data_IF_112880364841
#
_entry.id   IF_112880364841
#
_cell.length_a   1.000
_cell.length_b   1.000
_cell.length_c   1.000
_cell.angle_alpha   90.00
_cell.angle_beta   90.00
_cell.angle_gamma   90.00
#
_symmetry.space_group_name_H-M   'P 1'
#
loop_
_entity.id
_entity.type
_entity.pdbx_description
1 polymer ?
#
# COMPACT_ATOMS: atom_id res chain seq x y z
N UNK A 1 -14.17 -5.41 -11.31
CA UNK A 1 -14.65 -3.89 -11.63
C UNK A 1 -15.68 -3.56 -12.05
N UNK A 2 -15.89 -4.03 -13.82
CA UNK A 2 -16.97 -3.20 -14.14
C UNK A 2 -18.76 -4.17 -13.75
N UNK A 3 -18.17 -5.21 -13.55
CA UNK A 3 -19.48 -6.22 -13.38
C UNK A 3 -19.63 -6.54 -11.97
N UNK A 4 -19.15 -5.44 -11.05
CA UNK A 4 -19.06 -5.82 -9.61
C UNK A 4 -18.78 -7.02 -8.99
N UNK A 5 -18.26 -7.94 -9.54
CA UNK A 5 -17.57 -9.47 -9.33
C UNK A 5 -16.14 -9.68 -8.76
N UNK A 6 -16.42 -10.64 -8.34
CA UNK A 6 -14.93 -10.94 -7.67
C UNK A 6 -14.50 -12.39 -7.25
N UNK A 7 -13.60 -13.06 -7.16
CA UNK A 7 -13.17 -14.48 -7.36
C UNK A 7 -12.26 -14.99 -6.63
N UNK A 8 -12.19 -16.14 -6.02
CA UNK A 8 -11.15 -16.76 -5.33
C UNK A 8 -9.15 -16.96 -6.04
N UNK A 9 -9.38 -16.29 -6.82
CA UNK A 9 -8.16 -16.12 -7.50
C UNK A 9 -8.20 -16.40 -9.61
N UNK A 10 -6.89 -16.23 -9.58
CA UNK A 10 -6.73 -16.82 -11.47
C UNK A 10 -6.89 -18.12 -11.66
N UNK A 11 -6.74 -19.02 -10.66
CA UNK A 11 -6.16 -20.47 -10.45
C UNK A 11 -4.73 -20.54 -10.28
N UNK A 12 -4.30 -21.63 -9.61
CA UNK A 12 -2.70 -22.19 -8.81
C UNK A 12 -2.27 -22.15 -9.99
N UNK A 13 -2.08 -22.74 -11.44
CA UNK A 13 -1.48 -22.86 -12.40
C UNK A 13 -1.54 -21.74 -13.22
N UNK A 14 -1.64 -20.20 -13.17
CA UNK A 14 -1.88 -18.96 -13.72
C UNK A 14 -1.53 -17.73 -13.21
N UNK A 15 -1.09 -18.07 -11.54
CA UNK A 15 -0.46 -17.40 -11.01
C UNK A 15 0.71 -16.51 -10.83
N UNK A 16 1.21 -15.83 -11.62
CA UNK A 16 2.27 -15.25 -11.18
C UNK A 16 2.10 -14.80 -9.63
N UNK A 17 2.85 -14.39 -8.18
CA UNK A 17 2.62 -13.87 -7.06
C UNK A 17 1.36 -12.84 -6.60
N UNK A 18 1.38 -11.61 -7.49
CA UNK A 18 0.70 -11.06 -7.25
C UNK A 18 -0.99 -11.59 -7.74
N UNK A 19 -1.27 -12.54 -8.30
CA UNK A 19 -2.02 -12.92 -8.57
C UNK A 19 -3.27 -13.67 -7.75
N UNK A 20 -2.87 -14.19 -6.90
CA UNK A 20 -2.55 -15.07 -5.50
C UNK A 20 -3.64 -14.57 -4.24
N UNK A 21 -2.82 -13.10 -4.50
CA UNK A 21 -3.62 -11.97 -3.18
C UNK A 21 -4.66 -11.11 -4.31
N UNK A 22 -5.32 -11.49 -4.94
CA UNK A 22 -5.84 -10.41 -5.43
C UNK A 22 -7.35 -11.53 -5.75
N UNK A 23 -8.27 -10.85 -5.02
CA UNK A 23 -10.16 -11.43 -5.47
C UNK A 23 -10.51 -11.12 -6.96
N UNK A 24 -10.03 -11.49 -8.19
CA UNK A 24 -10.01 -11.79 -9.77
C UNK A 24 -10.26 -12.92 -9.76
N UNK A 25 -10.66 -13.18 -11.12
CA UNK A 25 -10.79 -14.85 -11.30
C UNK A 25 -11.05 -14.69 -12.97
N UNK A 26 -10.17 -15.89 -13.12
CA UNK A 26 -9.87 -15.20 -15.10
C UNK A 26 -11.16 -15.68 -15.74
N UNK A 27 -11.57 -14.49 -16.68
CA UNK A 27 -12.68 -14.35 -17.86
C UNK A 27 -12.07 -13.76 -18.55
N UNK A 28 -13.00 -13.56 -20.01
CA UNK A 28 -12.63 -12.79 -20.96
C UNK A 28 -14.44 -12.06 -20.89
N UNK A 29 -14.27 -11.12 -21.40
CA UNK A 29 -15.82 -10.25 -21.32
C UNK A 29 -15.49 -9.65 -23.03
N UNK A 30 -16.81 -9.94 -23.31
CA UNK A 30 -16.97 -9.45 -25.15
C UNK A 30 -18.32 -8.83 -24.91
N UNK A 31 -17.63 -7.41 -25.47
CA UNK A 31 -18.83 -6.13 -25.59
C UNK A 31 -19.26 -6.35 -27.12
N UNK A 32 -20.31 -6.18 -27.60
CA UNK A 32 -20.52 -6.27 -29.09
C UNK A 32 -21.99 -5.23 -29.06
N UNK A 33 -22.47 -4.71 -30.38
CA UNK A 33 -23.39 -4.21 -30.85
C UNK A 33 -24.52 -5.22 -30.34
N UNK A 34 -24.66 -6.69 -30.72
CA UNK A 34 -25.39 -7.60 -30.44
C UNK A 34 -25.32 -8.11 -28.91
N UNK A 35 -24.76 -7.69 -27.95
CA UNK A 35 -24.56 -8.18 -26.76
C UNK A 35 -23.53 -8.28 -26.02
N UNK A 36 -23.51 -8.54 -24.56
CA UNK A 36 -22.56 -8.84 -23.59
C UNK A 36 -22.30 -10.28 -23.28
N UNK A 37 -21.25 -10.86 -23.65
CA UNK A 37 -21.18 -11.98 -23.14
C UNK A 37 -19.55 -12.21 -21.98
N UNK A 38 -19.86 -13.04 -20.81
CA UNK A 38 -18.81 -13.34 -19.85
C UNK A 38 -18.47 -14.69 -20.06
N UNK A 39 -17.16 -14.71 -20.60
CA UNK A 39 -16.51 -15.81 -20.70
C UNK A 39 -16.05 -15.92 -19.07
N UNK A 40 -16.01 -17.47 -18.51
CA UNK A 40 -15.61 -17.97 -17.38
C UNK A 40 -14.87 -19.60 -17.61
N UNK A 41 -13.90 -19.14 -16.92
CA UNK A 41 -13.04 -20.90 -16.68
C UNK A 41 -14.05 -22.02 -15.30
N UNK A 42 -14.90 -21.32 -15.15
CA UNK A 42 -15.11 -21.73 -13.68
C UNK A 42 -16.82 -21.56 -13.79
N UNK A 43 -17.37 -22.47 -12.38
CA UNK A 43 -18.18 -22.48 -12.30
C UNK A 43 -19.36 -20.76 -11.59
N UNK A 44 -20.63 -20.30 -12.09
CA UNK A 44 -20.84 -19.55 -11.47
C UNK A 44 -22.08 -20.03 -10.58
N UNK A 45 -22.35 -19.43 -9.67
CA UNK A 45 -23.66 -19.80 -9.17
C UNK A 45 -24.59 -19.06 -8.95
N UNK A 46 -26.01 -19.78 -9.00
CA UNK A 46 -27.04 -19.28 -9.38
C UNK A 46 -27.37 -17.50 -9.26
N UNK A 47 -27.01 -17.33 -8.00
CA UNK A 47 -26.82 -15.84 -7.37
C UNK A 47 -26.31 -14.94 -8.69
N UNK A 48 -25.48 -15.38 -8.83
CA UNK A 48 -24.38 -14.25 -10.30
C UNK A 48 -25.00 -14.61 -10.95
N UNK A 49 -25.37 -15.80 -11.45
CA UNK A 49 -26.00 -15.59 -12.60
C UNK A 49 -27.37 -14.62 -13.24
N UNK A 50 -28.09 -15.33 -11.90
CA UNK A 50 -29.15 -13.76 -12.26
C UNK A 50 -28.75 -12.70 -12.14
N UNK A 51 -27.62 -12.38 -10.96
CA UNK A 51 -27.41 -10.49 -10.76
C UNK A 51 -27.01 -9.94 -12.67
N UNK A 52 -26.48 -11.58 -13.36
CA UNK A 52 -25.82 -11.18 -14.75
C UNK A 52 -26.97 -11.00 -15.59
N UNK A 53 -27.97 -11.66 -15.55
CA UNK A 53 -29.38 -12.05 -16.61
C UNK A 53 -29.56 -10.80 -16.58
N UNK A 54 -29.81 -9.96 -14.89
CA UNK A 54 -30.67 -9.16 -15.14
C UNK A 54 -30.23 -7.77 -15.35
N UNK A 55 -28.65 -7.43 -15.69
CA UNK A 55 -27.88 -6.35 -16.00
C UNK A 55 -27.40 -6.42 -17.77
N UNK A 56 -28.19 -8.02 -18.28
CA UNK A 56 -28.24 -8.40 -19.64
C UNK A 56 -27.12 -8.68 -19.94
N UNK A 57 -25.97 -9.64 -19.09
CA UNK A 57 -25.09 -10.07 -19.51
C UNK A 57 -25.06 -11.72 -19.29
N UNK A 58 -24.77 -12.37 -20.50
CA UNK A 58 -24.77 -13.75 -20.94
C UNK A 58 -23.51 -14.37 -20.20
N UNK A 59 -23.52 -15.53 -19.73
CA UNK A 59 -22.71 -16.31 -19.05
C UNK A 59 -22.18 -17.55 -19.83
N UNK A 60 -21.02 -17.47 -20.46
CA UNK A 60 -21.08 -18.58 -21.64
C UNK A 60 -19.50 -19.56 -20.55
N UNK A 61 -19.41 -21.32 -20.51
CA UNK A 61 -18.38 -21.66 -19.58
C UNK A 61 -17.48 -22.04 -20.61
N UNK A 62 -16.10 -21.79 -21.05
CA UNK A 62 -15.04 -21.89 -22.27
C UNK A 62 -13.59 -22.31 -21.36
N UNK A 63 -13.01 -23.11 -22.03
CA UNK A 63 -11.47 -22.76 -21.25
C UNK A 63 -10.98 -21.69 -22.18
N UNK A 64 -10.34 -21.22 -21.12
CA UNK A 64 -9.51 -19.92 -21.30
C UNK A 64 -7.99 -20.27 -20.83
N UNK A 65 -7.63 -19.75 -22.13
CA UNK A 65 -5.74 -19.33 -22.02
C UNK A 65 -5.42 -18.42 -21.95
N UNK A 66 -4.36 -17.66 -21.17
CA UNK A 66 -3.26 -16.81 -21.73
C UNK A 66 -3.20 -17.07 -22.84
N UNK A 67 -3.37 -15.62 -23.62
CA UNK A 67 -3.34 -15.15 -24.61
C UNK A 67 -2.17 -14.64 -24.68
N UNK A 68 -0.59 -14.21 -25.29
CA UNK A 68 -0.53 -12.65 -25.92
C UNK A 68 -1.26 -12.45 -26.88
N UNK A 69 -2.12 -11.82 -26.60
CA UNK A 69 -2.99 -10.66 -27.39
C UNK A 69 -1.55 -9.21 -27.78
N UNK A 70 -2.07 -8.80 -29.15
CA UNK A 70 -0.84 -7.84 -29.21
C UNK A 70 -1.94 -6.57 -29.04
N UNK A 71 -1.85 -5.72 -27.97
CA UNK A 71 -2.66 -4.57 -27.03
C UNK A 71 -2.20 -3.92 -28.34
N UNK A 72 -3.01 -3.14 -28.93
CA UNK A 72 -2.61 -2.12 -29.66
C UNK A 72 -2.48 -0.95 -28.96
N UNK A 73 -3.77 -0.71 -27.41
CA UNK A 73 -3.46 0.45 -26.74
C UNK A 73 -3.43 -0.26 -25.39
N UNK A 74 -2.25 -0.45 -24.63
CA UNK A 74 -2.32 -0.39 -23.18
C UNK A 74 -3.18 0.46 -22.18
N UNK A 75 -4.11 1.07 -22.55
CA UNK A 75 -4.94 2.06 -22.35
C UNK A 75 -6.49 1.95 -22.72
N UNK A 76 -6.93 1.38 -21.75
CA UNK A 76 -8.53 0.95 -22.02
C UNK A 76 -9.35 1.88 -21.45
N UNK A 77 -10.41 2.58 -21.85
CA UNK A 77 -11.34 3.35 -21.36
C UNK A 77 -11.93 2.55 -19.98
N UNK A 78 -11.93 1.46 -19.25
CA UNK A 78 -11.81 0.68 -18.01
C UNK A 78 -11.07 1.12 -17.39
N UNK A 79 -9.61 1.31 -17.54
CA UNK A 79 -8.49 1.78 -16.80
C UNK A 79 -8.63 3.18 -16.34
N UNK A 80 -9.04 3.78 -17.13
CA UNK A 80 -8.88 5.28 -16.81
C UNK A 80 -10.65 5.46 -16.03
N UNK A 81 -11.28 4.60 -16.31
CA UNK A 81 -12.39 5.15 -15.28
C UNK A 81 -12.06 3.85 -14.02
N UNK A 82 -11.31 3.45 -13.56
CA UNK A 82 -11.17 2.77 -12.42
C UNK A 82 -10.00 3.72 -12.08
N UNK A 83 -9.06 4.61 -12.61
CA UNK A 83 -8.17 5.73 -11.51
C UNK A 83 -8.66 6.22 -11.14
N UNK A 84 -10.25 6.85 -11.07
CA UNK A 84 -10.79 7.66 -10.54
C UNK A 84 -12.03 6.90 -9.53
N UNK A 85 -11.82 7.27 -8.23
CA UNK A 85 -12.76 6.45 -7.61
C UNK A 85 -13.66 7.68 -7.05
N UNK A 86 -15.12 6.94 -7.10
CA UNK A 86 -16.13 7.98 -6.45
C UNK A 86 -16.01 7.74 -5.09
N UNK A 87 -17.14 8.42 -4.51
CA UNK A 87 -17.35 9.55 -3.24
C UNK A 87 -17.70 8.02 -2.15
N UNK A 88 -18.29 6.95 -2.38
CA UNK A 88 -18.53 5.89 -1.73
C UNK A 88 -17.46 4.41 -2.27
N UNK A 89 -16.45 4.72 -2.78
CA UNK A 89 -15.13 3.82 -2.63
C UNK A 89 -14.55 4.99 -1.91
N UNK A 90 -13.88 5.41 -1.74
CA UNK A 90 -13.09 6.98 -0.83
C UNK A 90 -13.39 6.30 0.51
N UNK A 91 -14.98 6.76 0.76
CA UNK A 91 -15.44 6.55 2.21
C UNK A 91 -15.23 4.92 2.46
N UNK A 92 -15.37 3.90 1.79
CA UNK A 92 -15.01 2.42 2.21
C UNK A 92 -13.54 2.59 1.97
N UNK A 93 -12.42 2.99 1.30
CA UNK A 93 -11.37 3.06 1.72
C UNK A 93 -10.21 4.19 2.70
N UNK A 94 -11.41 4.76 3.31
CA UNK A 94 -11.27 5.61 4.61
C UNK A 94 -11.21 4.35 5.54
N UNK A 95 -12.55 4.36 5.27
CA UNK A 95 -12.58 3.35 6.98
C UNK A 95 -11.98 1.64 6.72
N UNK A 96 -11.17 1.19 5.28
CA UNK A 96 -10.72 0.39 5.64
C UNK A 96 -9.12 0.81 6.28
N UNK A 97 -8.37 1.84 5.54
CA UNK A 97 -7.28 2.33 6.03
C UNK A 97 -7.27 2.76 7.81
N UNK A 98 -8.70 2.93 8.18
CA UNK A 98 -8.58 3.26 9.78
C UNK A 98 -8.60 2.23 10.07
N UNK A 99 -8.97 0.55 10.03
CA UNK A 99 -8.76 -0.54 10.67
C UNK A 99 -7.96 -0.98 10.38
N UNK A 100 -7.29 -0.70 9.27
CA UNK A 100 -6.02 -1.31 9.24
C UNK A 100 -4.46 0.13 10.41
N UNK A 101 -5.41 0.73 10.01
CA UNK A 101 -4.34 1.65 11.20
C UNK A 101 -4.27 1.63 12.06
N UNK A 102 -5.55 0.83 13.01
CA UNK A 102 -5.80 0.04 14.16
C UNK A 102 -4.73 -1.02 14.27
N UNK A 103 -4.71 -1.85 13.16
CA UNK A 103 -4.00 -3.27 13.20
C UNK A 103 -2.45 -3.08 13.11
N UNK A 104 -2.14 -1.83 12.43
CA UNK A 104 -1.00 -1.24 12.71
C UNK A 104 0.21 -0.98 13.74
N UNK A 105 -1.12 0.04 14.64
CA UNK A 105 -0.69 0.27 15.45
C UNK A 105 -1.01 -0.55 16.53
N UNK A 106 -1.87 -1.52 16.71
CA UNK A 106 -1.38 -2.99 17.85
C UNK A 106 -0.09 -3.83 17.35
N UNK A 107 0.39 -3.66 16.02
CA UNK A 107 1.07 -4.07 15.79
C UNK A 107 2.60 -3.72 16.07
N UNK A 108 3.03 -2.28 15.57
CA UNK A 108 4.07 -1.45 16.11
C UNK A 108 4.17 -2.00 17.38
N UNK A 109 3.29 -1.70 18.61
CA UNK A 109 3.05 -2.04 19.96
C UNK A 109 3.84 -3.62 20.02
N UNK A 110 3.55 -4.08 19.73
CA UNK A 110 3.52 -5.48 20.09
C UNK A 110 5.13 -6.24 19.53
N UNK A 111 5.38 -5.10 18.16
CA UNK A 111 6.56 -6.00 17.58
C UNK A 111 7.89 -5.29 18.66
N UNK A 112 7.88 -4.05 19.05
CA UNK A 112 8.55 -3.31 19.65
C UNK A 112 8.61 -3.78 21.34
N UNK A 113 7.70 -4.47 21.60
CA UNK A 113 8.10 -5.55 22.76
C UNK A 113 8.88 -6.92 22.52
N UNK A 114 7.93 -7.48 21.69
CA UNK A 114 8.60 -9.11 21.74
C UNK A 114 9.76 -9.39 20.89
N UNK A 115 10.39 -7.94 20.04
CA UNK A 115 11.83 -8.26 19.72
C UNK A 115 13.07 -8.14 20.99
N UNK A 116 12.41 -7.29 21.90
CA UNK A 116 13.46 -7.69 22.89
C UNK A 116 14.13 -9.12 23.63
N UNK A 117 13.18 -10.18 23.09
CA UNK A 117 13.02 -11.24 23.74
C UNK A 117 14.20 -11.96 22.49
N UNK A 118 14.66 -11.37 21.64
CA UNK A 118 15.55 -11.97 20.85
C UNK A 118 15.41 -13.07 19.98
N UNK A 119 14.24 -13.88 20.19
CA UNK A 119 13.52 -15.24 19.52
C UNK A 119 12.59 -14.93 18.50
N UNK A 120 11.83 -13.71 18.31
CA UNK A 120 11.23 -13.55 17.08
C UNK A 120 11.51 -13.52 15.80
N UNK A 121 11.18 -14.18 14.68
CA UNK A 121 11.70 -14.40 12.92
C UNK A 121 11.06 -13.76 12.36
N UNK A 122 11.81 -13.78 10.86
CA UNK A 122 10.80 -12.54 9.99
C UNK A 122 9.64 -13.09 9.60
N UNK A 123 9.43 -14.81 9.47
CA UNK A 123 7.92 -15.33 9.23
C UNK A 123 6.90 -15.28 10.74
N UNK A 124 7.46 -14.73 11.91
CA UNK A 124 6.80 -14.39 12.93
C UNK A 124 6.06 -12.91 12.89
N UNK A 125 6.94 -12.02 12.11
CA UNK A 125 6.67 -10.86 12.07
C UNK A 125 4.92 -10.73 10.64
N UNK A 126 5.65 -11.93 10.36
CA UNK A 126 4.77 -11.79 8.23
C UNK A 126 3.44 -12.54 9.33
N UNK A 127 2.98 -13.95 10.21
CA UNK A 127 1.94 -13.97 11.06
C UNK A 127 1.73 -13.38 12.09
N UNK A 128 2.38 -12.55 12.42
CA UNK A 128 1.27 -11.59 13.51
C UNK A 128 0.15 -10.87 12.55
N UNK A 129 1.28 -10.14 11.93
CA UNK A 129 0.25 -9.01 10.96
C UNK A 129 -1.15 -9.24 10.58
N UNK A 130 -0.89 -10.94 9.81
CA UNK A 130 -1.91 -11.66 9.54
C UNK A 130 -2.97 -11.90 10.49
N UNK A 131 -2.30 -12.35 11.76
CA UNK A 131 -3.47 -12.60 12.99
C UNK A 131 -4.36 -11.04 13.11
N UNK A 132 -3.19 -10.22 12.99
CA UNK A 132 -4.19 -8.94 14.05
C UNK A 132 -5.38 -8.52 12.65
N UNK A 133 -5.37 -8.79 11.13
CA UNK A 133 -6.07 -8.75 9.89
C UNK A 133 -7.07 -9.30 10.61
N UNK A 134 -6.66 -10.53 10.75
CA UNK A 134 -8.28 -11.67 10.49
C UNK A 134 -8.86 -11.12 12.06
N UNK A 135 -8.66 -10.41 12.46
CA UNK A 135 -9.98 -9.69 13.39
C UNK A 135 -10.85 -8.71 13.06
N UNK A 136 -10.04 -7.94 11.94
CA UNK A 136 -11.43 -7.68 11.29
C UNK A 136 -12.24 -7.98 10.34
N UNK A 137 -13.20 -7.81 10.21
CA UNK A 137 -14.48 -8.57 10.15
C UNK A 137 -14.61 -9.00 8.37
N UNK A 138 -14.44 -8.09 8.26
CA UNK A 138 -14.33 -8.13 6.23
C UNK A 138 -13.29 -8.07 5.48
N UNK A 139 -11.82 -8.27 6.68
CA UNK A 139 -10.65 -8.95 6.06
C UNK A 139 -10.70 -10.16 5.14
N UNK A 140 -10.27 -10.35 3.87
CA UNK A 140 -10.13 -11.61 3.19
C UNK A 140 -9.17 -11.99 2.97
N UNK A 141 -7.91 -11.62 2.72
CA UNK A 141 -6.49 -12.31 2.78
C UNK A 141 -5.41 -11.32 2.84
N UNK A 142 -4.79 -11.12 2.52
CA UNK A 142 -3.47 -10.22 1.95
C UNK A 142 -3.63 -9.95 0.89
N UNK A 143 -2.80 -8.50 0.68
CA UNK A 143 -3.26 -8.00 -0.72
C UNK A 143 -1.95 -8.20 -1.48
N UNK A 144 -1.18 -8.71 -0.98
CA UNK A 144 0.43 -8.84 -1.79
C UNK A 144 1.31 -9.70 -0.60
N UNK A 145 2.25 -10.82 -0.62
CA UNK A 145 2.84 -11.24 0.27
C UNK A 145 3.79 -10.51 1.46
N UNK A 146 3.39 -10.31 2.38
CA UNK A 146 4.13 -9.43 3.43
C UNK A 146 5.35 -9.65 3.30
N UNK A 147 6.20 -8.62 3.25
CA UNK A 147 7.91 -8.61 3.42
C UNK A 147 8.22 -7.65 4.92
N UNK A 148 8.52 -8.89 5.68
CA UNK A 148 9.27 -8.70 7.06
C UNK A 148 10.66 -8.86 6.55
N UNK A 149 10.90 -7.61 6.48
CA UNK A 149 12.60 -7.52 6.21
C UNK A 149 14.13 -6.93 7.09
N UNK A 150 14.54 -7.72 7.99
CA UNK A 150 15.67 -7.16 9.20
C UNK A 150 16.65 -7.10 8.70
N UNK A 151 17.10 -5.58 9.11
CA UNK A 151 18.38 -5.07 8.36
C UNK A 151 18.62 -5.07 7.06
N UNK A 152 19.71 -6.36 6.73
CA UNK A 152 20.84 -6.30 5.31
C UNK A 152 19.52 -6.82 4.39
N UNK A 153 18.25 -7.85 4.75
CA UNK A 153 17.10 -8.43 4.53
C UNK A 153 16.53 -7.07 3.32
N UNK A 154 16.55 -6.01 4.49
CA UNK A 154 15.66 -4.67 3.88
C UNK A 154 16.00 -4.14 2.43
N UNK A 155 17.66 -4.44 1.99
CA UNK A 155 17.94 -3.96 0.86
C UNK A 155 17.34 -4.30 0.14
N UNK A 156 16.99 -5.79 -0.19
CA UNK A 156 16.36 -6.23 -1.49
C UNK A 156 14.81 -5.86 -1.29
N UNK A 157 14.56 -5.01 -2.71
CA UNK A 157 13.36 -4.47 -2.48
C UNK A 157 12.30 -5.56 -2.68
N UNK A 158 12.54 -6.62 -3.18
CA UNK A 158 11.76 -7.35 -3.55
C UNK A 158 12.00 -8.72 -2.58
N UNK A 159 12.28 -8.91 -1.28
CA UNK A 159 12.60 -9.51 -0.47
C UNK A 159 11.74 -10.51 -0.48
N UNK A 160 11.86 -11.62 -0.34
CA UNK A 160 10.90 -13.34 0.35
C UNK A 160 11.69 -13.64 0.92
N UNK A 161 10.45 -13.49 2.42
CA UNK A 161 11.39 -14.45 3.77
C UNK A 161 10.96 -16.25 2.99
N UNK A 162 12.00 -16.83 3.75
CA UNK A 162 11.52 -18.31 3.12
C UNK A 162 12.14 -19.08 4.47
N UNK A 163 11.76 -21.07 4.69
CA UNK A 163 12.46 -21.21 5.71
C UNK A 163 13.77 -21.01 6.12
N UNK A 164 14.43 -21.18 4.50
CA UNK A 164 15.89 -20.96 4.30
C UNK A 164 16.56 -19.44 4.88
N UNK A 165 15.68 -18.62 4.50
CA UNK A 165 16.14 -17.12 4.60
C UNK A 165 15.73 -16.20 6.01
N UNK A 166 14.77 -16.98 6.18
CA UNK A 166 13.94 -16.33 7.95
C UNK A 166 15.65 -16.00 8.74
N UNK A 167 15.45 -15.02 9.55
CA UNK A 167 16.39 -14.25 10.08
C UNK A 167 15.75 -14.01 11.38
N UNK A 168 16.47 -14.17 12.64
CA UNK A 168 16.04 -14.10 14.02
C UNK A 168 16.30 -12.34 13.87
N UNK A 169 15.58 -11.94 14.64
CA UNK A 169 15.31 -10.66 14.69
C UNK A 169 15.61 -10.10 16.32
N UNK A 170 17.06 -9.72 16.44
CA UNK A 170 17.85 -9.26 17.79
C UNK A 170 17.29 -7.87 18.45
N UNK A 171 16.94 -7.64 19.26
CA UNK A 171 16.60 -6.27 19.69
C UNK A 171 17.61 -4.77 19.32
N UNK A 172 18.11 -4.85 18.22
CA UNK A 172 18.62 -4.08 17.56
C UNK A 172 18.54 -3.56 16.17
N UNK A 173 19.17 -2.55 15.68
CA UNK A 173 18.82 -2.18 14.21
C UNK A 173 16.97 -2.00 13.79
N UNK A 174 16.92 -2.30 12.54
CA UNK A 174 15.83 -2.14 11.89
C UNK A 174 15.06 -3.30 11.31
N UNK A 175 13.79 -3.50 11.29
CA UNK A 175 12.91 -4.06 10.39
C UNK A 175 12.20 -3.13 9.60
N UNK A 176 12.07 -3.39 7.67
CA UNK A 176 11.19 -2.92 7.03
C UNK A 176 9.89 -3.96 6.84
N UNK A 177 8.79 -3.71 7.38
CA UNK A 177 7.60 -4.09 7.07
C UNK A 177 6.71 -3.56 5.98
N UNK A 178 6.42 -4.77 4.83
CA UNK A 178 5.81 -3.88 3.55
C UNK A 178 4.77 -4.80 3.58
N UNK A 179 3.18 -4.34 3.78
CA UNK A 179 2.34 -5.33 3.93
C UNK A 179 0.96 -4.56 3.70
N UNK A 180 0.08 -4.97 3.17
CA UNK A 180 -1.24 -4.87 3.31
C UNK A 180 -2.26 -5.68 2.91
N UNK A 181 -3.57 -5.47 3.14
CA UNK A 181 -4.87 -6.69 2.79
C UNK A 181 -6.15 -6.02 2.11
N UNK A 182 -6.85 -7.44 1.46
CA UNK A 182 -7.81 -7.12 0.82
C UNK A 182 -8.80 -7.24 1.74
N UNK A 183 -9.61 -6.35 1.88
CA UNK A 183 -11.01 -6.33 2.48
C UNK A 183 -12.40 -5.98 1.25
N UNK A 184 -13.25 -6.53 1.86
CA UNK A 184 -14.44 -5.90 0.99
C UNK A 184 -15.09 -4.80 0.69
N UNK A 185 -14.50 -3.90 1.49
CA UNK A 185 -14.45 -2.60 1.63
C UNK A 185 -13.11 -2.01 0.73
N UNK A 186 -12.14 -2.54 0.87
CA UNK A 186 -10.80 -2.16 -0.10
C UNK A 186 -9.78 -3.08 -0.09
N UNK A 187 -8.50 -2.47 -0.39
CA UNK A 187 -7.46 -2.91 -0.69
C UNK A 187 -6.33 -1.99 0.04
N UNK A 188 -5.34 -2.52 0.90
CA UNK A 188 -4.71 -1.33 1.59
C UNK A 188 -3.21 -2.02 1.22
N UNK A 189 -2.20 -0.90 0.99
CA UNK A 189 -0.61 -1.20 0.98
C UNK A 189 -0.37 -0.31 2.15
N UNK A 190 0.60 -0.61 2.66
CA UNK A 190 1.58 0.29 3.44
C UNK A 190 3.05 -0.32 3.89
N UNK A 191 3.88 0.48 4.36
CA UNK A 191 5.16 0.26 4.41
C UNK A 191 5.64 1.06 5.24
N UNK A 192 5.79 0.22 6.83
CA UNK A 192 6.86 1.30 7.97
C UNK A 192 8.61 0.35 8.04
N UNK A 193 9.05 1.11 8.17
CA UNK A 193 10.25 0.99 8.43
C UNK A 193 10.51 1.07 10.41
N UNK A 194 10.79 0.13 11.20
CA UNK A 194 10.51 0.34 12.56
C UNK A 194 11.99 -0.15 13.36
N UNK A 195 12.40 0.58 14.73
CA UNK A 195 13.68 0.68 14.76
C UNK A 195 13.09 -0.55 16.11
N UNK A 196 14.00 -1.37 16.22
CA UNK A 196 14.21 -2.83 17.49
C UNK A 196 14.92 -2.17 18.21
N UNK A 197 15.60 -1.64 18.62
CA UNK A 197 16.76 -1.48 19.26
C UNK A 197 17.73 0.02 19.39
N UNK A 198 18.78 -0.05 19.58
CA UNK A 198 19.99 0.52 19.26
C UNK A 198 20.01 0.50 17.58
N UNK A 199 19.71 2.16 17.00
CA UNK A 199 20.20 2.36 15.61
C UNK A 199 21.49 3.12 15.44
N UNK A 200 21.76 3.06 14.17
CA UNK A 200 23.23 4.38 13.66
C UNK A 200 22.76 5.47 13.30
N UNK A 201 23.47 6.30 13.56
CA UNK A 201 23.55 7.58 12.68
C UNK A 201 23.15 7.50 11.54
N UNK A 202 23.37 6.42 10.69
CA UNK A 202 23.50 6.27 9.35
C UNK A 202 22.09 6.18 8.78
N UNK A 203 21.70 4.98 9.62
CA UNK A 203 20.08 4.28 9.48
C UNK A 203 18.95 5.96 10.15
N UNK A 204 19.38 6.88 10.64
CA UNK A 204 18.35 8.00 10.94
C UNK A 204 18.55 8.78 10.01
N UNK A 205 20.24 9.23 9.28
CA UNK A 205 19.91 10.29 8.14
C UNK A 205 19.46 9.71 7.13
N UNK A 206 19.11 8.42 6.49
CA UNK A 206 18.71 7.46 5.64
C UNK A 206 17.10 7.61 5.74
N UNK A 207 16.61 7.21 6.61
CA UNK A 207 15.26 7.44 7.43
C UNK A 207 14.26 8.85 7.25
N UNK A 208 15.31 9.71 7.65
CA UNK A 208 14.87 11.02 7.69
C UNK A 208 15.18 11.88 5.94
N UNK A 209 15.90 11.32 5.40
CA UNK A 209 15.86 11.52 4.14
C UNK A 209 14.82 11.10 3.14
N UNK A 210 14.23 9.99 3.14
CA UNK A 210 13.36 9.20 2.95
C UNK A 210 11.92 10.20 3.79
N UNK A 211 12.05 10.50 4.73
CA UNK A 211 10.65 10.99 5.44
C UNK A 211 10.61 12.66 4.95
N UNK A 212 11.82 13.14 5.24
CA UNK A 212 11.36 14.37 3.89
C UNK A 212 10.59 14.50 2.36
N UNK A 213 11.70 13.59 1.64
CA UNK A 213 10.75 13.17 0.57
C UNK A 213 9.37 12.68 0.92
N UNK A 214 8.75 11.66 1.25
CA UNK A 214 7.66 11.66 1.73
C UNK A 214 6.89 12.47 1.79
N UNK A 215 7.06 13.54 3.05
CA UNK A 215 6.25 14.47 3.71
C UNK A 215 5.89 16.04 2.26
N UNK A 216 7.03 16.26 1.79
CA UNK A 216 7.23 16.77 0.39
C UNK A 216 6.31 16.71 -0.37
N UNK A 217 6.02 15.23 -1.01
CA UNK A 217 4.98 14.98 -1.96
C UNK A 217 3.52 15.10 -0.90
N UNK A 218 3.35 14.63 0.51
CA UNK A 218 1.97 14.74 1.01
C UNK A 218 1.60 16.51 0.89
N UNK A 219 2.71 16.91 0.76
CA UNK A 219 2.07 18.86 1.00
C UNK A 219 2.33 19.18 -0.17
N UNK A 220 2.39 18.56 -1.15
CA UNK A 220 2.61 19.39 -2.53
C UNK A 220 1.45 19.70 -2.90
N UNK A 221 0.96 20.96 -3.78
CA UNK A 221 0.00 21.39 -4.14
C UNK A 221 0.27 21.83 -5.74
N UNK A 222 -0.38 21.23 -6.67
CA UNK A 222 -0.45 21.10 -8.02
C UNK A 222 -1.60 21.52 -8.94
N UNK A 223 -1.18 22.19 -10.01
CA UNK A 223 -2.40 22.17 -10.95
C UNK A 223 -2.92 20.78 -11.12
N UNK A 224 -4.29 20.57 -11.93
CA UNK A 224 -4.68 19.12 -11.82
C UNK A 224 -4.66 18.95 -13.66
N UNK A 225 -3.75 17.83 -14.16
CA UNK A 225 -3.57 17.57 -14.65
C UNK A 225 -1.91 17.48 -14.81
N UNK A 226 -1.32 18.15 -13.80
CA UNK A 226 0.26 17.90 -13.71
C UNK A 226 0.66 16.58 -13.92
N UNK A 227 2.04 16.52 -14.60
CA UNK A 227 2.47 15.10 -14.71
C UNK A 227 3.01 14.60 -13.38
N UNK A 228 3.00 13.43 -13.11
CA UNK A 228 3.98 12.53 -12.29
C UNK A 228 4.97 12.49 -11.82
N UNK A 229 6.11 12.69 -12.57
CA UNK A 229 7.42 13.02 -12.80
C UNK A 229 8.02 14.27 -11.86
N UNK A 230 7.16 15.35 -11.75
CA UNK A 230 7.54 16.38 -10.76
C UNK A 230 7.03 16.03 -9.46
N UNK A 231 6.63 15.10 -9.03
CA UNK A 231 6.39 14.63 -7.57
C UNK A 231 7.26 13.48 -7.64
N UNK A 232 7.95 13.10 -8.54
CA UNK A 232 8.99 11.88 -8.59
C UNK A 232 10.47 12.55 -8.33
N UNK A 233 10.43 13.92 -8.56
CA UNK A 233 11.97 14.35 -8.40
C UNK A 233 11.54 14.99 -6.94
N UNK A 234 10.69 15.44 -6.53
CA UNK A 234 9.82 15.66 -5.07
C UNK A 234 10.38 14.88 -3.98
N UNK A 235 10.33 13.73 -4.04
CA UNK A 235 10.32 12.47 -3.31
C UNK A 235 11.72 12.21 -3.16
N UNK A 236 12.42 12.33 -4.27
CA UNK A 236 14.10 11.93 -4.83
C UNK A 236 14.63 12.87 -4.11
N UNK A 237 14.64 14.14 -3.61
CA UNK A 237 15.27 15.42 -3.67
C UNK A 237 16.53 15.44 -2.57
N UNK A 238 15.77 14.67 -1.63
CA UNK A 238 16.70 14.34 -0.16
C UNK A 238 17.41 13.03 -0.27
N UNK A 239 17.64 12.29 -0.91
CA UNK A 239 18.22 11.19 -1.14
C UNK A 239 18.84 10.92 -2.60
N UNK A 240 18.82 12.11 -3.33
CA UNK A 240 20.08 12.42 -3.97
C UNK A 240 20.96 13.42 -3.92
N UNK A 241 20.26 14.19 -2.84
CA UNK A 241 21.37 15.17 -1.99
C UNK A 241 22.64 14.12 -1.18
N UNK A 242 22.56 12.90 -0.35
CA UNK A 242 23.22 11.79 0.00
C UNK A 242 23.95 11.10 -1.46
N UNK A 243 23.68 11.72 -2.09
CA UNK A 243 24.34 10.68 -3.36
C UNK A 243 23.53 9.44 -3.62
N UNK A 244 22.75 8.84 -3.76
CA UNK A 244 21.66 7.73 -3.58
C UNK A 244 20.57 8.05 -4.60
N UNK A 245 20.06 6.81 -5.11
CA UNK A 245 18.57 7.09 -5.48
C UNK A 245 17.77 5.04 -5.45
N UNK A 246 16.75 5.57 -5.47
CA UNK A 246 15.95 4.20 -5.42
C UNK A 246 15.57 3.46 -6.96
N UNK A 247 15.46 2.17 -7.29
CA UNK A 247 15.24 1.07 -8.60
C UNK A 247 14.02 1.20 -8.55
N UNK A 248 13.04 1.63 -8.08
CA UNK A 248 11.35 1.27 -8.12
C UNK A 248 10.52 2.86 -8.31
N UNK A 249 9.36 2.73 -9.00
CA UNK A 249 8.29 3.78 -8.62
C UNK A 249 8.18 4.43 -7.92
N UNK A 250 8.01 6.05 -7.69
CA UNK A 250 7.56 6.44 -5.88
C UNK A 250 6.57 5.99 -5.59
N UNK A 251 5.80 5.33 -6.66
CA UNK A 251 4.45 4.87 -6.19
C UNK A 251 3.10 4.56 -7.91
N UNK A 252 1.68 3.80 -7.07
CA UNK A 252 1.43 3.25 -8.25
C UNK A 252 0.15 3.06 -7.81
N UNK A 253 -0.94 3.04 -8.61
CA UNK A 253 -2.65 3.08 -8.44
C UNK A 253 -2.71 2.24 -7.89
N UNK A 254 -3.70 2.28 -6.95
CA UNK A 254 -4.75 1.56 -5.49
C UNK A 254 -5.88 0.82 -5.98
N UNK A 255 -6.53 -0.70 -6.36
CA UNK A 255 -7.69 -0.47 -6.72
C UNK A 255 -8.59 -0.90 -5.28
N UNK A 256 -9.79 -0.76 -5.34
CA UNK A 256 -10.49 -0.75 -4.45
C UNK A 256 -11.10 -2.62 -4.40
N UNK A 257 -10.54 -3.28 -3.51
CA UNK A 257 -10.85 -4.98 -3.35
C UNK A 257 -10.41 -5.18 -4.78
N UNK A 258 -9.26 -5.08 -5.70
CA UNK A 258 -8.51 -5.54 -6.73
C UNK A 258 -7.42 -5.66 -6.63
N UNK A 259 -6.46 -5.44 -7.24
CA UNK A 259 -5.40 -5.32 -7.62
C UNK A 259 -4.52 -3.65 -6.81
N UNK A 260 -3.57 -4.49 -5.48
CA UNK A 260 -2.87 -3.47 -4.99
C UNK A 260 -1.78 -2.90 -6.16
N UNK A 261 -1.28 -3.17 -7.00
CA UNK A 261 -1.04 -2.59 -7.88
C UNK A 261 -1.71 -2.21 -9.75
N UNK A 262 -2.70 -1.47 -8.89
CA UNK A 262 -3.82 -0.68 -10.32
C UNK A 262 -2.64 0.51 -11.15
N UNK A 263 -3.11 0.24 -12.48
CA UNK A 263 -3.37 1.85 -13.27
C UNK A 263 -3.50 2.80 -12.96
N UNK A 264 -2.57 3.33 -13.07
CA UNK A 264 -1.16 3.27 -13.81
C UNK A 264 -0.39 2.76 -12.70
N UNK A 265 0.12 1.68 -12.76
CA UNK A 265 1.61 1.00 -12.45
C UNK A 265 2.71 1.78 -11.81
N UNK A 266 3.42 3.15 -12.11
CA UNK A 266 3.47 3.87 -11.87
C UNK A 266 2.77 5.24 -12.11
N UNK A 267 2.29 5.70 -11.43
CA UNK A 267 1.92 7.33 -11.18
C UNK A 267 2.88 8.49 -11.09
N UNK A 268 3.88 8.36 -10.61
CA UNK A 268 5.33 9.07 -10.94
C UNK A 268 6.08 8.84 -12.39
N UNK A 269 5.32 9.49 -13.40
CA UNK A 269 5.88 9.49 -14.54
C UNK A 269 5.87 10.68 -15.39
N UNK A 270 6.17 11.34 -16.67
CA UNK A 270 5.70 12.19 -17.25
C UNK A 270 4.28 11.63 -17.92
N UNK A 271 3.93 11.07 -18.38
CA UNK A 271 2.96 10.46 -18.76
C UNK A 271 1.62 10.41 -18.10
N UNK A 272 1.66 10.19 -17.09
CA UNK A 272 0.41 10.05 -16.20
C UNK A 272 -0.04 11.56 -15.58
N UNK A 273 -0.96 11.44 -16.09
CA UNK A 273 -1.33 13.13 -15.17
C UNK A 273 -2.09 13.00 -14.09
N UNK A 274 -2.04 13.76 -12.89
CA UNK A 274 -2.76 13.71 -11.39
C UNK A 274 -4.07 14.08 -11.86
N UNK A 275 -5.20 13.79 -11.11
CA UNK A 275 -6.65 14.51 -11.34
C UNK A 275 -7.18 14.19 -9.90
N UNK A 276 -8.45 14.94 -9.65
CA UNK A 276 -9.18 14.42 -8.02
C UNK A 276 -9.67 13.56 -8.50
N UNK A 277 -10.01 12.75 -6.86
CA UNK A 277 -10.20 11.38 -6.94
C UNK A 277 -9.42 10.46 -7.30
N UNK A 278 -8.10 10.34 -7.45
CA UNK A 278 -7.05 9.05 -7.45
C UNK A 278 -6.52 8.99 -6.18
N UNK A 279 -6.28 7.67 -5.92
CA UNK A 279 -5.79 7.12 -4.78
C UNK A 279 -4.93 5.58 -5.37
N UNK A 280 -3.22 6.54 -5.11
CA UNK A 280 -2.06 5.82 -4.95
C UNK A 280 -0.94 5.42 -3.62
N UNK A 281 0.26 4.87 -3.79
CA UNK A 281 1.25 5.08 -3.02
C UNK A 281 2.14 6.13 -3.30
N UNK A 282 2.81 6.46 -2.31
CA UNK A 282 3.87 7.35 -2.26
C UNK A 282 4.42 6.93 -1.01
N UNK A 283 5.71 6.63 -1.49
CA UNK A 283 6.36 4.98 -0.83
C UNK A 283 8.39 5.41 -1.25
N UNK A 284 8.62 6.39 -1.15
CA UNK A 284 9.79 6.76 -1.41
C UNK A 284 11.20 5.52 -0.63
N UNK A 285 12.02 4.99 -1.00
CA UNK A 285 12.98 4.29 0.15
C UNK A 285 14.68 4.80 -0.41
N UNK A 286 15.34 4.06 0.28
CA UNK A 286 16.91 3.85 0.04
C UNK A 286 17.07 2.25 0.94
N UNK A 287 17.61 1.87 -0.31
CA UNK A 287 18.40 0.42 -0.16
C UNK A 287 19.80 0.37 -0.66
N UNK A 288 20.58 -0.10 1.28
CA UNK A 288 21.93 -0.32 0.90
C UNK A 288 22.02 -1.63 0.99
N UNK A 289 23.03 -2.02 -0.43
CA UNK A 289 23.62 -3.50 -0.48
C UNK A 289 24.16 -4.02 1.08
N UNK A 290 23.56 -5.65 1.59
CA UNK A 290 24.58 -5.89 2.78
C UNK A 290 24.51 -4.93 4.24
N UNK A 291 23.47 -3.66 4.06
CA UNK A 291 23.34 -3.32 5.42
C UNK A 291 22.12 -3.28 6.30
N UNK A 292 21.11 -2.14 5.46
CA UNK A 292 19.86 -1.99 5.37
C UNK A 292 18.74 -1.63 4.22
N UNK A 293 17.71 -0.91 4.53
CA UNK A 293 17.09 -0.44 3.96
C UNK A 293 15.68 -0.05 4.51
N UNK A 294 15.57 1.29 3.97
CA UNK A 294 14.22 2.19 4.62
C UNK A 294 13.16 2.88 3.09
N UNK A 295 11.98 1.98 3.71
CA UNK A 295 10.71 2.41 3.00
C UNK A 295 9.51 3.16 3.77
N UNK A 296 9.23 4.38 3.62
CA UNK A 296 8.06 5.37 4.15
C UNK A 296 6.85 5.36 3.15
N UNK A 297 5.83 4.66 3.21
CA UNK A 297 4.07 4.67 2.64
C UNK A 297 3.58 4.84 3.13
N UNK A 298 2.28 5.67 2.13
CA UNK A 298 1.16 5.85 2.90
C UNK A 298 0.73 5.71 1.25
N UNK A 299 -1.00 5.38 1.40
CA UNK A 299 -1.81 5.23 -0.19
C UNK A 299 -2.28 6.94 0.38
N UNK A 300 -2.28 7.91 -0.53
CA UNK A 300 -2.74 9.22 -1.03
C UNK A 300 -3.89 8.87 -1.55
N UNK A 301 -5.33 9.86 -1.15
CA UNK A 301 -6.52 10.44 -2.22
C UNK A 301 -6.22 12.22 -2.56
N UNK A 302 -6.03 12.11 -4.48
CA UNK A 302 -6.13 13.65 -4.35
C UNK A 302 -7.50 14.21 -4.04
N UNK A 303 -7.20 15.07 -3.82
CA UNK A 303 -8.32 16.06 -3.51
C UNK A 303 -8.52 17.55 -4.18
N UNK A 304 -9.79 18.28 -4.89
CA UNK A 304 -9.40 19.35 -5.89
C UNK A 304 -9.90 20.68 -4.32
N UNK A 305 -8.81 21.64 -4.29
CA UNK A 305 -9.42 22.77 -3.32
C UNK A 305 -8.58 24.06 -3.91
N UNK A 306 -9.29 24.77 -4.40
CA UNK A 306 -8.95 26.12 -5.19
C UNK A 306 -8.24 25.86 -6.40
N UNK A 307 -8.52 25.14 -7.39
CA UNK A 307 -8.10 24.99 -8.32
C UNK A 307 -6.77 24.05 -8.55
N UNK A 308 -6.30 23.60 -7.40
CA UNK A 308 -5.57 22.60 -6.63
C UNK A 308 -5.33 21.89 -6.23
N UNK A 309 -4.79 20.14 -6.89
CA UNK A 309 -4.88 19.38 -6.03
C UNK A 309 -4.16 19.11 -4.92
N UNK A 310 -4.44 18.82 -4.18
CA UNK A 310 -3.90 18.64 -2.92
C UNK A 310 -3.96 16.87 -2.59
N UNK A 311 -2.98 16.34 -1.73
CA UNK A 311 -3.02 14.82 -1.36
C UNK A 311 -3.41 14.69 0.06
N UNK A 312 -4.42 14.03 0.40
CA UNK A 312 -4.83 13.89 1.70
C UNK A 312 -4.63 11.61 2.44
N UNK A 313 -3.39 11.68 3.13
CA UNK A 313 -3.55 10.21 3.28
C UNK A 313 -4.74 9.66 3.81
N UNK A 314 -4.72 8.95 3.38
CA UNK A 314 -5.54 7.50 3.67
C UNK A 314 -5.26 6.53 4.72
N UNK A 315 -3.84 6.35 4.73
CA UNK A 315 -2.65 5.45 5.90
C UNK A 315 -2.77 6.21 6.97
N UNK A 316 -3.25 5.57 7.99
CA UNK A 316 -2.92 5.91 9.40
C UNK A 316 -2.17 5.13 9.97
N UNK A 317 -1.36 5.57 10.09
CA UNK A 317 -0.21 4.93 11.12
C UNK A 317 1.59 5.54 11.32
N UNK A 318 1.84 5.67 12.99
CA UNK A 318 2.81 6.51 13.04
C UNK A 318 4.12 6.70 12.81
N UNK A 319 5.22 7.65 12.20
CA UNK A 319 6.21 7.48 11.75
C UNK A 319 7.37 6.66 12.66
N UNK A 320 8.42 6.84 12.44
CA UNK A 320 9.54 5.72 13.79
C UNK A 320 9.87 7.42 14.53
N UNK A 321 9.96 7.83 15.20
CA UNK A 321 10.26 8.62 16.22
C UNK A 321 11.86 8.59 16.21
N UNK A 322 12.17 7.11 16.66
CA UNK A 322 13.70 7.07 17.22
C UNK A 322 14.69 7.20 16.02
N UNK A 323 13.88 7.10 14.53
CA UNK A 323 14.82 7.47 13.28
C UNK A 323 15.38 8.27 13.20
N UNK A 324 14.12 9.57 13.20
CA UNK A 324 13.97 10.97 13.19
C UNK A 324 15.14 11.84 13.24
N UNK A 325 15.81 12.65 12.76
CA UNK A 325 17.16 13.43 12.80
C UNK A 325 15.36 14.90 13.10
N UNK A 326 15.41 15.13 14.01
CA UNK A 326 14.24 16.36 14.20
C UNK A 326 15.01 18.13 13.63
N UNK A 327 16.36 17.96 14.41
CA UNK A 327 16.62 19.12 13.64
C UNK A 327 17.52 19.35 12.13
N UNK A 328 16.89 18.20 11.44
CA UNK A 328 17.04 18.45 9.70
C UNK A 328 15.86 18.64 9.29
N UNK A 329 14.59 18.71 10.55
CA UNK A 329 13.52 19.04 9.55
C UNK A 329 12.94 20.42 9.66
N UNK A 330 13.03 21.33 8.75
CA UNK A 330 11.69 22.60 8.62
C UNK A 330 10.38 22.81 9.86
N UNK A 331 9.78 23.48 9.73
CA UNK A 331 8.67 23.53 10.92
C UNK A 331 7.78 23.50 10.50
N UNK A 332 7.48 23.42 8.87
CA UNK A 332 6.33 22.79 8.28
C UNK A 332 6.94 21.42 8.46
N UNK A 333 7.30 20.78 7.97
CA UNK A 333 7.43 19.29 8.07
C UNK A 333 7.65 18.72 9.89
N UNK A 334 7.96 19.61 10.52
CA UNK A 334 7.51 18.98 11.75
C UNK A 334 6.02 19.67 12.11
N UNK A 335 5.44 20.68 11.72
CA UNK A 335 4.19 20.72 11.79
C UNK A 335 2.76 19.84 11.45
N UNK A 336 3.51 19.13 10.23
CA UNK A 336 3.17 18.23 9.41
C UNK A 336 3.09 16.76 10.22
N UNK A 337 4.05 16.49 10.79
CA UNK A 337 4.46 15.20 11.59
C UNK A 337 3.32 15.38 12.98
N UNK A 338 3.57 16.27 13.54
CA UNK A 338 2.57 17.03 15.11
C UNK A 338 0.99 16.78 14.27
N UNK A 339 0.95 17.24 13.33
CA UNK A 339 -0.64 17.56 12.98
C UNK A 339 -1.46 16.16 12.53
N UNK A 340 -0.49 15.05 11.96
CA UNK A 340 -0.63 13.83 11.71
C UNK A 340 -0.79 12.87 13.26
N UNK A 341 0.41 13.12 13.71
CA UNK A 341 -0.03 12.21 15.13
C UNK A 341 -1.48 12.52 15.82
N UNK A 342 -1.70 13.70 16.09
CA UNK A 342 -2.66 14.38 16.84
C UNK A 342 -3.98 13.79 16.31
N UNK A 343 -4.12 13.44 14.84
CA UNK A 343 -4.73 13.44 14.10
C UNK A 343 -5.45 11.39 14.48
N UNK A 344 -4.19 10.71 14.60
CA UNK A 344 -4.29 9.90 14.88
C UNK A 344 -4.37 9.30 16.35
N UNK A 345 -4.18 9.98 17.51
CA UNK A 345 -4.94 10.20 19.12
C UNK A 345 -5.95 10.19 18.71
N UNK A 346 -6.45 11.21 17.98
CA UNK A 346 -8.08 11.67 17.86
C UNK A 346 -8.61 10.71 17.81
N UNK A 347 -8.68 10.33 16.68
CA UNK A 347 -9.21 9.00 16.10
C UNK A 347 -9.47 7.51 16.52
N UNK A 348 -8.45 7.25 16.90
CA UNK A 348 -7.99 5.88 17.88
C UNK A 348 -8.75 5.58 19.26
N UNK A 349 -8.45 7.05 20.00
CA UNK A 349 -8.77 7.13 21.10
C UNK A 349 -9.78 5.85 21.80
N UNK A 350 -11.03 5.67 21.45
CA UNK A 350 -12.06 4.85 21.49
C UNK A 350 -11.77 3.67 21.10
N UNK A 351 -10.59 3.05 20.52
CA UNK A 351 -10.82 1.93 19.78
C UNK A 351 -9.18 0.98 20.39
N UNK A 352 -8.65 1.45 21.19
CA UNK A 352 -7.11 1.21 21.18
C UNK A 352 -7.15 1.06 23.03
N UNK A 353 -6.63 -0.21 23.65
CA UNK A 353 -6.61 -0.36 25.44
C UNK A 353 -6.19 0.65 25.52
N UNK A 354 -5.72 0.56 27.34
CA UNK A 354 -5.26 1.93 28.02
C UNK A 354 -3.38 1.60 27.46
N UNK A 355 -3.11 0.73 27.35
CA UNK A 355 -1.41 0.62 27.08
C UNK A 355 -1.36 1.00 25.49
N UNK A 356 -2.09 -0.11 24.78
CA UNK A 356 -1.76 0.48 23.88
C UNK A 356 -2.00 2.15 23.19
N UNK A 357 -2.90 2.76 23.43
CA UNK A 357 -3.27 4.21 23.37
C UNK A 357 -1.98 5.01 24.43
N UNK A 358 -1.45 5.03 25.27
CA UNK A 358 -0.84 5.49 26.34
C UNK A 358 0.54 5.15 25.17
N UNK A 359 1.16 4.21 24.90
CA UNK A 359 2.20 4.00 23.94
C UNK A 359 2.16 4.59 22.80
N UNK A 360 1.00 4.95 22.07
CA UNK A 360 0.96 5.65 21.10
C UNK A 360 0.81 7.38 21.22
N UNK A 361 0.54 7.60 22.50
CA UNK A 361 1.02 9.43 22.89
C UNK A 361 2.24 9.40 23.25
N UNK A 362 3.32 8.29 23.25
CA UNK A 362 4.71 8.37 23.40
C UNK A 362 5.08 8.91 22.24
N UNK A 363 4.48 8.16 20.93
CA UNK A 363 5.24 8.30 19.84
C UNK A 363 5.23 9.40 19.05
N UNK A 364 4.85 10.59 19.57
CA UNK A 364 4.58 11.86 19.08
C UNK A 364 5.86 13.04 18.72
N UNK A 365 6.27 13.09 17.76
CA UNK A 365 7.50 13.86 16.94
C UNK A 365 7.36 15.07 17.62
#
# INVERSE_FOLDING_TARGET
WLLNLRGSGAGEEYADDLKKFTPVFLCELEMTNDGVILYVNQEVSEEVSGYLTDLGVSVEQKELEEREINIEEDKTLISDLMMIKNDVQIKNMKDVFFDDGLVWTKFIHWIKDEAKSGSLTEIDVKKKMEELRREVADYVMPSFETIPAYNESAADIHYHVTEKTNKVIKPEGLIMVDTGGQYLRGTTDTTRTIALGPVTDKMKEMYTAVLKGHIDVALAKVEEGTTGDVLDDIARKYIREKGLDYKHGTGHGLGHFLNVHEYPRRVFNENTKIYENMTFSNEPGVYLEGEFGVRIENIVHTIKKNSEIRFENLTLVPYEKELILVEELSEGEKEYLSNYHDNLLRVFKDYLNEDEYKWLETQKI
#
